data_IF_940665431110
#
_entry.id   IF_940665431110
#
_cell.length_a   1.000
_cell.length_b   1.000
_cell.length_c   1.000
_cell.angle_alpha   90.00
_cell.angle_beta   90.00
_cell.angle_gamma   90.00
#
_symmetry.space_group_name_H-M   'P 1'
#
loop_
_entity.id
_entity.type
_entity.pdbx_description
1 polymer ?
#
# COMPACT_ATOMS: atom_id res chain seq x y z
N UNK A 1 0.69 7.56 7.44
CA UNK A 1 2.18 7.99 7.15
C UNK A 1 1.52 8.85 5.78
N UNK A 2 2.09 9.70 5.61
CA UNK A 2 1.50 10.56 4.08
C UNK A 2 2.69 10.42 2.99
N UNK A 3 1.99 10.13 1.77
CA UNK A 3 3.28 10.08 0.87
C UNK A 3 2.44 10.89 -0.39
N UNK A 4 3.93 11.57 -0.92
CA UNK A 4 3.39 12.88 -2.11
C UNK A 4 3.95 12.15 -3.46
N UNK A 5 2.97 12.65 -4.59
CA UNK A 5 2.76 11.58 -5.77
C UNK A 5 3.57 13.16 -7.05
N UNK A 6 4.26 13.13 -7.97
CA UNK A 6 4.53 13.39 -9.12
C UNK A 6 3.60 14.91 -9.44
N UNK A 7 2.28 14.32 -9.37
CA UNK A 7 1.21 15.48 -9.93
C UNK A 7 0.85 15.89 -8.52
N UNK A 8 1.53 16.44 -7.66
CA UNK A 8 1.44 17.06 -6.18
C UNK A 8 0.26 16.46 -5.18
N UNK A 9 -0.48 15.70 -5.69
CA UNK A 9 -1.50 14.76 -5.29
C UNK A 9 -0.47 14.65 -3.77
N UNK A 10 -1.57 13.83 -2.81
CA UNK A 10 -0.99 13.45 -1.03
C UNK A 10 -2.15 12.72 -0.91
N UNK A 11 -1.81 11.40 -0.26
CA UNK A 11 -2.39 10.51 0.36
C UNK A 11 -2.25 10.33 2.10
N UNK A 12 -2.92 9.81 2.48
CA UNK A 12 -2.71 9.81 3.99
C UNK A 12 -2.72 7.85 4.07
N UNK A 13 -1.97 7.39 4.16
CA UNK A 13 -2.14 5.49 4.44
C UNK A 13 -2.21 5.29 6.18
N UNK A 14 -2.89 4.58 6.31
CA UNK A 14 -3.07 4.02 7.76
C UNK A 14 -2.60 2.59 8.03
N UNK A 15 -1.52 2.23 7.89
CA UNK A 15 -0.56 1.08 8.38
C UNK A 15 -1.12 0.02 9.38
N UNK A 16 -2.01 0.94 10.36
CA UNK A 16 -2.55 0.31 11.80
C UNK A 16 -3.25 -1.34 11.30
N UNK A 17 -4.33 -1.40 10.43
CA UNK A 17 -5.12 -2.69 10.22
C UNK A 17 -3.88 -3.62 9.60
N UNK A 18 -3.13 -3.14 8.75
CA UNK A 18 -2.45 -4.53 8.16
C UNK A 18 -1.05 -4.69 9.50
N UNK A 19 -0.29 -3.94 10.15
CA UNK A 19 -0.07 -4.42 11.61
C UNK A 19 -0.35 -5.11 12.17
N UNK A 20 -1.81 -4.91 12.52
CA UNK A 20 -2.58 -5.56 13.52
C UNK A 20 -3.30 -7.16 12.67
N UNK A 21 -2.58 -7.45 11.30
CA UNK A 21 -2.80 -8.78 10.26
C UNK A 21 -1.51 -9.15 11.35
N UNK A 22 -0.25 -9.45 11.43
CA UNK A 22 0.67 -9.80 12.03
C UNK A 22 1.51 -10.21 10.79
N UNK A 23 2.02 -11.45 11.27
CA UNK A 23 3.20 -12.12 10.30
C UNK A 23 4.44 -10.99 10.35
N UNK A 24 4.96 -10.67 8.63
CA UNK A 24 6.22 -9.92 8.28
C UNK A 24 5.82 -8.90 8.38
N UNK A 25 4.78 -8.00 8.57
CA UNK A 25 4.26 -6.62 8.66
C UNK A 25 4.29 -6.27 10.30
N UNK A 26 4.16 -6.71 11.16
CA UNK A 26 4.38 -6.66 12.35
C UNK A 26 5.65 -5.64 12.72
N UNK A 27 6.97 -6.42 12.28
CA UNK A 27 7.28 -5.39 12.14
C UNK A 27 7.76 -4.01 11.98
N UNK A 28 6.70 -3.21 11.43
CA UNK A 28 6.19 -1.88 10.89
C UNK A 28 5.57 -1.17 12.42
N UNK A 29 5.14 -2.09 13.49
CA UNK A 29 4.96 -1.50 14.89
C UNK A 29 5.94 -0.83 15.13
N UNK A 30 7.23 -1.32 15.06
CA UNK A 30 8.47 -0.45 16.18
C UNK A 30 8.43 0.78 15.31
N UNK A 31 8.51 1.69 16.05
CA UNK A 31 9.08 3.65 15.47
C UNK A 31 10.05 3.45 14.79
N UNK A 32 11.46 2.66 15.45
CA UNK A 32 12.50 2.77 14.68
C UNK A 32 12.99 2.38 13.69
N UNK A 33 12.09 0.86 13.26
CA UNK A 33 11.77 0.06 11.92
C UNK A 33 11.44 0.89 11.39
N UNK A 34 9.87 1.58 11.71
CA UNK A 34 8.77 2.40 10.57
C UNK A 34 9.78 3.20 10.18
N UNK A 35 10.48 3.94 10.81
CA UNK A 35 11.04 5.19 10.12
C UNK A 35 12.51 5.25 9.37
N UNK A 36 12.87 3.53 8.74
CA UNK A 36 13.60 3.43 7.70
C UNK A 36 13.13 3.50 6.32
N UNK A 37 12.04 3.76 6.22
CA UNK A 37 11.12 4.01 4.83
C UNK A 37 11.84 4.82 4.25
N UNK A 38 12.15 4.38 3.06
CA UNK A 38 12.72 4.61 1.71
C UNK A 38 12.00 4.78 0.40
N UNK A 39 12.08 5.24 -0.84
CA UNK A 39 11.68 4.98 -2.12
C UNK A 39 12.45 4.21 -2.59
N UNK A 40 11.49 3.12 -3.52
CA UNK A 40 12.01 2.14 -4.00
C UNK A 40 12.85 2.83 -5.12
N UNK A 41 12.85 1.80 -6.42
CA UNK A 41 13.37 2.03 -7.50
C UNK A 41 12.13 2.92 -8.63
N UNK A 42 12.39 4.41 -8.79
CA UNK A 42 12.25 5.13 -9.67
C UNK A 42 10.52 5.73 -8.98
N UNK A 43 10.38 5.63 -7.58
CA UNK A 43 9.11 5.60 -6.97
C UNK A 43 8.33 4.62 -7.37
N UNK A 44 8.43 3.79 -7.47
CA UNK A 44 7.18 2.50 -8.32
C UNK A 44 6.77 1.88 -6.54
N UNK A 45 7.59 2.05 -5.73
CA UNK A 45 6.64 1.20 -4.32
C UNK A 45 7.65 2.06 -3.13
N UNK A 46 7.59 1.63 -1.51
CA UNK A 46 7.86 1.86 -0.67
C UNK A 46 8.56 1.00 -0.23
N UNK A 47 9.66 1.10 0.59
CA UNK A 47 10.21 -0.14 1.14
C UNK A 47 11.05 -0.24 2.70
N UNK A 48 10.77 -0.54 3.29
CA UNK A 48 11.83 -1.14 4.55
C UNK A 48 12.94 -2.06 4.50
N UNK A 49 14.08 -2.23 5.00
CA UNK A 49 14.98 -3.12 5.41
C UNK A 49 14.46 -4.18 5.63
N UNK A 50 14.86 -5.08 4.50
CA UNK A 50 14.49 -6.35 4.20
C UNK A 50 13.45 -6.69 3.28
N UNK A 51 12.12 -7.34 3.50
CA UNK A 51 11.30 -7.44 2.89
C UNK A 51 10.10 -6.79 2.50
N UNK A 52 9.66 -6.02 3.24
CA UNK A 52 8.66 -5.38 3.46
C UNK A 52 8.52 -4.09 2.04
N UNK A 53 7.98 -4.35 0.98
CA UNK A 53 8.00 -3.61 0.51
C UNK A 53 6.09 -3.12 0.17
N UNK A 54 5.73 -1.81 -0.52
CA UNK A 54 4.29 -1.57 -0.83
C UNK A 54 4.17 -0.84 -2.20
N UNK A 55 3.68 -1.65 -2.95
CA UNK A 55 3.60 -0.42 -4.94
C UNK A 55 2.74 0.42 -4.44
N UNK A 56 3.58 1.91 -4.83
CA UNK A 56 2.90 3.10 -5.02
C UNK A 56 1.35 2.81 -5.69
N UNK A 57 1.23 2.49 -6.54
CA UNK A 57 -0.39 2.50 -7.26
C UNK A 57 -1.20 2.04 -6.56
N UNK A 58 -0.46 0.93 -5.88
CA UNK A 58 -1.67 -0.16 -4.76
C UNK A 58 -2.03 1.07 -3.70
N UNK A 59 -1.31 1.88 -3.17
CA UNK A 59 -1.68 2.62 -2.31
C UNK A 59 -2.23 3.56 -2.84
N UNK A 60 -2.27 4.19 -3.71
CA UNK A 60 -2.88 5.07 -4.83
C UNK A 60 -4.80 4.43 -4.65
N UNK A 61 -4.44 3.15 -5.56
CA UNK A 61 -6.11 3.23 -5.49
C UNK A 61 -6.57 2.08 -4.51
N UNK A 62 -5.99 2.14 -3.68
CA UNK A 62 -6.81 1.64 -2.18
C UNK A 62 -7.31 3.11 -1.76
N UNK A 63 -6.95 4.26 -1.78
CA UNK A 63 -7.15 5.84 -1.42
C UNK A 63 -7.98 6.44 -2.00
N UNK A 64 -8.15 5.92 -3.25
CA UNK A 64 -8.82 6.72 -4.83
C UNK A 64 -9.38 5.48 -5.29
N UNK A 65 -10.63 4.63 -4.66
CA UNK A 65 -11.43 3.12 -5.06
C UNK A 65 -12.13 3.68 -6.23
N UNK A 66 -13.04 4.69 -6.72
CA UNK A 66 -13.30 4.95 -7.53
C UNK A 66 -12.28 5.05 -9.33
N UNK A 67 -11.17 4.71 -8.82
CA UNK A 67 -10.09 5.06 -10.25
C UNK A 67 -9.41 3.71 -10.28
N UNK A 68 -9.64 2.78 -9.14
CA UNK A 68 -8.80 1.59 -9.27
C UNK A 68 -10.03 0.55 -10.63
N UNK A 69 -9.16 0.71 -11.80
CA UNK A 69 -9.97 0.09 -12.68
C UNK A 69 -10.06 -1.43 -12.61
N UNK A 70 -9.20 -2.12 -11.41
CA UNK A 70 -8.89 -3.18 -11.10
C UNK A 70 -9.80 -3.92 -10.04
N UNK A 71 -10.49 -3.18 -9.16
CA UNK A 71 -11.12 -3.52 -8.20
C UNK A 71 -12.88 -4.20 -9.01
N UNK A 72 -13.34 -3.64 -10.63
CA UNK A 72 -14.31 -4.00 -11.01
C UNK A 72 -14.22 -5.73 -11.76
N UNK A 73 -12.88 -6.60 -11.22
CA UNK A 73 -12.94 -7.64 -12.45
C UNK A 73 -13.18 -8.78 -11.15
N UNK A 74 -12.62 -8.49 -9.96
CA UNK A 74 -12.77 -9.74 -8.82
C UNK A 74 -14.74 -9.97 -8.70
N UNK A 75 -15.29 -8.75 -8.50
CA UNK A 75 -16.86 -8.92 -8.88
C UNK A 75 -17.49 -9.60 -9.94
N UNK A 76 -16.64 -9.78 -10.98
CA UNK A 76 -17.15 -10.82 -12.15
C UNK A 76 -16.72 -11.78 -11.83
N UNK A 77 -15.32 -12.07 -11.70
CA UNK A 77 -14.90 -13.64 -11.60
C UNK A 77 -15.87 -14.54 -10.56
N UNK A 78 -16.48 -13.89 -9.32
CA UNK A 78 -17.05 -14.81 -8.62
C UNK A 78 -18.93 -14.61 -9.07
N UNK A 79 -18.92 -14.06 -10.23
CA UNK A 79 -20.63 -14.25 -10.33
C UNK A 79 -20.88 -14.92 -12.02
N UNK A 80 -19.79 -15.72 -11.85
CA UNK A 80 -19.64 -16.58 -13.55
C UNK A 80 -19.17 -17.82 -12.90
N UNK A 81 -19.49 -18.35 -11.71
CA UNK A 81 -19.50 -19.76 -10.60
C UNK A 81 -20.52 -19.71 -10.09
N UNK A 82 -21.69 -19.39 -10.63
CA UNK A 82 -22.89 -20.10 -9.78
C UNK A 82 -24.40 -20.07 -11.13
#
# INVERSE_FOLDING_TARGET
MRIFYANESSIIVDFNPIIQRGGVLAKLADPEFFSQVSLGEKGRYIQWPGEIEFCADALWFDSHPKENKFQKLEGNLLSEQT
#
